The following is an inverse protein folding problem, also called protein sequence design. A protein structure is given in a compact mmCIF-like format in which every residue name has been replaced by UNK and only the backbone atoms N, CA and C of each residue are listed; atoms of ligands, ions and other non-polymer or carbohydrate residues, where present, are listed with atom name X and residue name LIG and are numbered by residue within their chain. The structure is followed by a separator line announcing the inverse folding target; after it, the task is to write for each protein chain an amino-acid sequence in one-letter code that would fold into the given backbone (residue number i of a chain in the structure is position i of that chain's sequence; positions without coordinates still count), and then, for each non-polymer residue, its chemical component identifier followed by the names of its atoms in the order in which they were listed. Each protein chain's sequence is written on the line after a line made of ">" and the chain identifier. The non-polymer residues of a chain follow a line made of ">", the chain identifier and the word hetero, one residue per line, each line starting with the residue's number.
data_IF_380145129693
#
_entry.id   IF_380145129693
#
_cell.length_a   1.000
_cell.length_b   1.000
_cell.length_c   1.000
_cell.angle_alpha   90.00
_cell.angle_beta   90.00
_cell.angle_gamma   90.00
#
_symmetry.space_group_name_H-M   'P 1'
#
loop_
_entity.id
_entity.type
_entity.pdbx_description
1 polymer ?
#
# COMPACT_ATOMS: atom_id res chain seq x y z
N UNK A 1 -35.08 40.73 7.95
CA UNK A 1 -34.76 39.28 7.46
C UNK A 1 -33.64 38.78 8.23
N UNK A 2 -34.04 37.51 8.85
CA UNK A 2 -33.12 36.95 10.45
C UNK A 2 -31.76 36.37 9.46
N UNK A 3 -30.82 36.95 9.75
CA UNK A 3 -29.59 36.03 9.56
C UNK A 3 -29.22 34.68 10.16
N UNK A 4 -29.02 33.33 9.44
CA UNK A 4 -28.79 32.40 9.74
C UNK A 4 -27.60 32.75 10.69
N UNK A 5 -27.94 32.05 12.18
CA UNK A 5 -26.89 31.63 12.97
C UNK A 5 -25.49 30.80 12.42
N UNK A 6 -24.18 31.73 12.00
CA UNK A 6 -22.67 31.25 12.01
C UNK A 6 -23.13 29.68 12.33
N UNK A 7 -22.58 28.91 12.25
CA UNK A 7 -22.47 27.33 12.14
C UNK A 7 -21.01 27.60 13.40
N UNK A 8 -21.82 27.10 14.60
CA UNK A 8 -20.50 27.96 15.74
C UNK A 8 -19.78 26.23 15.61
N UNK A 9 -18.46 26.62 15.29
CA UNK A 9 -17.55 25.60 14.99
C UNK A 9 -16.62 25.92 16.46
N UNK A 10 -17.23 24.85 17.22
CA UNK A 10 -17.29 23.92 18.37
C UNK A 10 -15.75 23.80 18.53
N UNK A 11 -14.91 24.61 18.88
CA UNK A 11 -13.58 24.48 19.41
C UNK A 11 -13.33 22.75 19.73
N UNK A 12 -12.44 22.02 19.10
CA UNK A 12 -12.51 20.30 20.12
C UNK A 12 -11.10 20.64 20.95
N UNK A 13 -12.12 20.50 21.96
CA UNK A 13 -10.91 20.35 22.88
C UNK A 13 -9.73 20.47 23.72
N UNK A 14 -9.12 21.06 23.56
CA UNK A 14 -7.86 21.33 23.84
C UNK A 14 -7.13 20.18 24.50
N UNK A 15 -7.77 19.01 25.04
CA UNK A 15 -7.26 18.02 26.24
C UNK A 15 -7.51 16.87 25.46
N UNK A 16 -7.26 16.64 24.19
CA UNK A 16 -6.64 15.54 23.53
C UNK A 16 -5.53 15.90 22.83
N UNK A 17 -4.38 16.78 23.45
CA UNK A 17 -3.15 16.87 23.31
C UNK A 17 -2.47 15.44 22.84
N UNK A 18 -3.05 14.74 21.69
CA UNK A 18 -2.15 13.47 22.07
C UNK A 18 -0.46 13.32 22.19
N UNK A 19 -0.01 12.79 23.03
CA UNK A 19 1.18 13.05 23.42
C UNK A 19 2.17 12.78 22.15
N UNK A 20 3.28 13.15 22.10
CA UNK A 20 4.40 12.94 20.99
C UNK A 20 4.85 11.52 21.05
N UNK A 21 4.76 10.91 22.14
CA UNK A 21 4.80 9.43 22.07
C UNK A 21 3.60 8.03 20.94
N UNK A 22 2.39 9.22 21.02
CA UNK A 22 1.34 8.12 20.58
C UNK A 22 1.56 8.53 18.91
N UNK A 23 2.21 9.68 18.68
CA UNK A 23 2.84 10.08 17.39
C UNK A 23 3.81 9.12 16.77
N UNK A 24 4.80 8.95 17.62
CA UNK A 24 5.84 7.81 17.52
C UNK A 24 5.55 6.52 17.41
N UNK A 25 4.77 5.88 17.90
CA UNK A 25 3.97 4.71 17.45
C UNK A 25 3.15 4.53 16.48
N UNK A 26 2.59 5.66 16.21
CA UNK A 26 1.96 5.84 14.70
C UNK A 26 2.75 5.71 13.69
N UNK A 27 3.18 6.20 13.32
CA UNK A 27 4.33 6.83 12.55
C UNK A 27 5.37 5.41 12.68
N UNK A 28 5.71 4.56 13.75
CA UNK A 28 6.49 3.12 14.13
C UNK A 28 5.36 2.26 13.30
N UNK A 29 3.99 1.85 13.22
CA UNK A 29 3.21 1.12 12.78
C UNK A 29 2.88 1.67 11.33
N UNK A 30 2.45 2.55 11.20
CA UNK A 30 2.39 2.91 9.50
C UNK A 30 3.87 2.52 8.89
N UNK A 31 4.55 2.80 9.27
CA UNK A 31 6.84 2.49 9.05
C UNK A 31 6.45 0.80 8.80
N UNK A 32 6.33 0.10 9.79
CA UNK A 32 6.20 -1.17 9.83
C UNK A 32 5.35 -2.03 9.19
N UNK A 33 4.18 -1.50 8.70
CA UNK A 33 2.93 -1.69 7.97
C UNK A 33 3.29 -1.78 6.65
N UNK A 34 4.35 -1.05 6.07
CA UNK A 34 5.04 -0.78 5.00
C UNK A 34 5.56 -1.57 4.82
N UNK A 35 6.66 -1.92 5.62
CA UNK A 35 8.14 -2.50 5.40
C UNK A 35 7.34 -3.48 5.00
N UNK A 36 6.58 -4.62 6.02
CA UNK A 36 6.22 -5.54 5.74
C UNK A 36 5.39 -5.82 4.56
N UNK A 37 4.27 -4.96 3.98
CA UNK A 37 3.87 -4.79 2.56
C UNK A 37 4.97 -4.87 1.93
N UNK A 38 6.40 -4.02 1.63
CA UNK A 38 7.25 -4.14 0.55
C UNK A 38 7.48 -5.60 0.77
N UNK A 39 8.12 -6.21 1.93
CA UNK A 39 9.01 -7.29 1.87
C UNK A 39 8.37 -8.62 1.61
N UNK A 40 6.98 -8.44 1.61
CA UNK A 40 5.92 -9.22 0.91
C UNK A 40 6.18 -9.30 -0.34
N UNK A 41 6.17 -7.94 -1.21
CA UNK A 41 5.89 -8.27 -2.33
C UNK A 41 7.47 -8.29 -3.12
N UNK A 42 8.60 -7.74 -2.50
CA UNK A 42 9.93 -8.25 -3.03
C UNK A 42 10.23 -9.46 -2.72
N UNK A 43 9.94 -10.45 -1.72
CA UNK A 43 9.79 -12.00 -1.44
C UNK A 43 9.15 -12.75 -2.56
N UNK A 44 7.36 -12.23 -2.72
CA UNK A 44 7.32 -12.99 -4.11
C UNK A 44 7.51 -12.73 -5.21
N UNK A 45 7.80 -11.60 -5.37
CA UNK A 45 8.70 -11.23 -6.76
C UNK A 45 9.97 -12.32 -7.22
N UNK A 46 10.90 -11.94 -6.04
CA UNK A 46 12.27 -12.97 -6.15
C UNK A 46 11.95 -14.26 -6.21
N UNK A 47 10.94 -15.00 -5.44
CA UNK A 47 10.25 -16.47 -5.73
C UNK A 47 9.81 -16.59 -6.87
N UNK A 48 9.29 -15.70 -7.57
CA UNK A 48 8.67 -15.92 -8.91
C UNK A 48 9.71 -15.84 -10.11
N UNK A 49 10.41 -15.31 -9.90
CA UNK A 49 11.81 -14.68 -10.44
C UNK A 49 12.96 -15.89 -10.58
N UNK A 50 12.65 -16.55 -9.42
CA UNK A 50 13.59 -17.71 -9.16
C UNK A 50 13.40 -19.08 -9.47
N UNK A 51 12.01 -18.68 -10.51
CA UNK A 51 11.62 -20.32 -10.91
C UNK A 51 11.89 -20.28 -12.74
N UNK A 52 12.28 -19.32 -12.94
CA UNK A 52 12.46 -19.25 -14.44
C UNK A 52 14.00 -19.61 -14.63
N UNK A 53 13.65 -20.19 -15.29
CA UNK A 53 15.34 -20.96 -15.96
C UNK A 53 16.34 -19.73 -16.85
N UNK A 54 16.60 -18.83 -16.01
CA UNK A 54 17.72 -18.23 -16.46
C UNK A 54 19.08 -18.38 -17.07
N UNK A 55 19.55 -19.85 -17.66
CA UNK A 55 20.53 -20.61 -18.26
C UNK A 55 20.53 -20.96 -19.74
N UNK A 56 19.04 -20.70 -19.58
CA UNK A 56 18.75 -20.32 -21.45
C UNK A 56 18.81 -19.40 -22.06
N UNK A 57 18.49 -19.76 -23.42
CA UNK A 57 18.07 -17.99 -24.14
C UNK A 57 16.88 -17.41 -23.50
N UNK A 58 16.90 -16.37 -22.97
CA UNK A 58 15.65 -15.34 -22.21
C UNK A 58 14.72 -15.25 -23.32
N UNK A 59 15.06 -15.09 -24.43
CA UNK A 59 13.51 -14.85 -25.74
C UNK A 59 12.90 -15.84 -26.13
N UNK A 60 13.35 -17.35 -25.46
CA UNK A 60 12.97 -18.54 -25.85
C UNK A 60 12.07 -18.63 -24.40
N UNK A 61 12.62 -18.44 -23.14
CA UNK A 61 12.45 -18.90 -21.74
C UNK A 61 10.93 -17.97 -21.88
N UNK A 62 11.19 -16.79 -22.09
CA UNK A 62 9.98 -16.00 -21.91
C UNK A 62 8.60 -16.24 -22.98
N UNK A 63 9.41 -16.77 -24.20
CA UNK A 63 8.01 -17.21 -25.02
C UNK A 63 7.23 -18.15 -24.56
N UNK A 64 7.77 -19.02 -23.65
CA UNK A 64 6.70 -19.91 -23.24
C UNK A 64 5.32 -19.33 -22.38
N UNK A 65 4.45 -19.64 -22.44
CA UNK A 65 3.22 -18.78 -21.82
C UNK A 65 3.26 -18.86 -20.60
N UNK A 66 3.71 -19.63 -19.55
CA UNK A 66 3.46 -20.64 -18.34
C UNK A 66 4.82 -19.27 -17.55
N UNK A 67 5.78 -19.11 -18.31
CA UNK A 67 7.10 -18.67 -17.54
C UNK A 67 6.58 -16.96 -17.91
N UNK A 68 6.07 -16.85 -19.17
CA UNK A 68 5.39 -15.08 -19.51
C UNK A 68 4.48 -14.45 -18.01
N UNK A 69 3.92 -15.43 -17.74
CA UNK A 69 3.05 -15.25 -16.67
C UNK A 69 3.30 -14.95 -15.42
N UNK A 70 4.12 -16.17 -14.71
CA UNK A 70 5.30 -15.28 -13.83
C UNK A 70 6.14 -14.63 -13.84
N UNK A 71 6.76 -14.29 -14.86
CA UNK A 71 7.17 -13.02 -15.18
C UNK A 71 6.84 -11.82 -15.24
N UNK A 72 5.55 -11.91 -15.99
CA UNK A 72 4.68 -10.55 -15.66
C UNK A 72 4.15 -10.12 -14.08
N UNK A 73 3.64 -11.62 -13.25
CA UNK A 73 3.41 -11.74 -12.41
C UNK A 73 4.60 -10.95 -11.20
N UNK A 74 5.93 -11.18 -11.87
CA UNK A 74 7.06 -10.77 -10.94
C UNK A 74 7.61 -9.33 -10.89
N UNK A 75 7.18 -8.92 -12.42
CA UNK A 75 7.54 -7.12 -12.47
C UNK A 75 6.53 -6.19 -12.03
N UNK A 76 5.24 -7.31 -12.14
CA UNK A 76 4.22 -6.03 -11.62
C UNK A 76 4.10 -5.29 -10.14
N UNK A 77 4.81 -5.93 -9.33
CA UNK A 77 5.17 -6.24 -7.88
C UNK A 77 5.94 -5.14 -7.27
N UNK A 78 7.22 -5.47 -8.69
CA UNK A 78 8.29 -4.62 -7.66
C UNK A 78 8.15 -2.93 -8.13
N UNK A 79 7.64 -2.39 -9.06
CA UNK A 79 6.87 -1.12 -8.71
C UNK A 79 6.17 -0.63 -7.57
N UNK A 80 5.29 -1.68 -7.17
CA UNK A 80 4.70 -1.35 -6.05
C UNK A 80 5.53 -1.66 -4.00
N UNK A 81 6.26 -2.66 -4.56
CA UNK A 81 7.73 -2.58 -3.38
C UNK A 81 8.59 -1.39 -3.73
N UNK A 82 8.98 -0.49 -4.87
CA UNK A 82 9.16 0.82 -4.83
C UNK A 82 8.84 1.76 -4.34
N UNK A 83 7.59 1.94 -4.70
CA UNK A 83 6.84 2.93 -4.42
C UNK A 83 6.25 2.86 -2.73
N UNK A 84 6.11 1.80 -2.02
CA UNK A 84 6.38 1.72 -1.06
C UNK A 84 7.31 2.39 -0.28
N UNK A 85 8.37 1.68 -0.40
CA UNK A 85 9.72 2.53 -0.18
C UNK A 85 10.28 3.55 0.20
N UNK A 86 9.16 4.37 -1.18
CA UNK A 86 9.41 5.78 -1.38
C UNK A 86 8.42 6.52 -0.46
N UNK A 87 7.21 5.70 0.10
CA UNK A 87 6.04 6.10 1.22
C UNK A 87 6.17 6.02 2.67
N UNK A 88 7.46 5.00 2.28
CA UNK A 88 8.30 4.47 3.91
C UNK A 88 9.04 5.60 4.09
N UNK A 89 9.95 6.20 3.22
CA UNK A 89 10.65 7.48 2.97
C UNK A 89 9.61 8.77 3.39
N UNK A 90 8.66 8.89 2.76
CA UNK A 90 8.38 10.11 2.98
C UNK A 90 7.59 10.28 4.13
N UNK A 91 7.38 9.05 4.54
CA UNK A 91 6.82 8.75 6.06
C UNK A 91 7.78 9.68 7.02
N UNK A 92 8.67 8.80 7.26
CA UNK A 92 10.06 9.26 7.65
C UNK A 92 10.49 10.94 7.80
N UNK A 93 10.46 11.24 6.67
CA UNK A 93 10.64 12.50 6.29
C UNK A 93 9.81 13.51 6.73
N UNK A 94 8.95 13.75 6.10
CA UNK A 94 7.83 14.59 5.70
C UNK A 94 6.52 13.64 6.50
N UNK A 95 6.28 13.42 7.08
CA UNK A 95 4.66 12.25 8.02
C UNK A 95 3.52 13.07 7.03
N UNK A 96 3.07 14.05 6.82
CA UNK A 96 1.91 15.00 6.31
C UNK A 96 2.03 14.08 4.81
N UNK A 97 3.19 14.55 4.63
CA UNK A 97 3.01 13.37 2.52
C UNK A 97 3.28 11.98 2.71
N UNK A 98 4.40 11.58 3.48
CA UNK A 98 3.99 10.63 3.39
C UNK A 98 2.57 9.57 3.69
N UNK A 99 1.69 10.17 4.79
CA UNK A 99 0.35 9.63 4.27
C UNK A 99 -0.20 9.72 3.25
N UNK A 100 -0.27 10.87 2.51
CA UNK A 100 -1.05 11.02 1.41
C UNK A 100 -0.12 10.20 0.19
N UNK A 101 0.82 10.07 -0.15
CA UNK A 101 1.38 9.02 -0.83
C UNK A 101 0.84 7.87 -0.42
N UNK A 102 1.11 7.14 0.76
CA UNK A 102 1.19 5.81 1.37
C UNK A 102 -0.55 5.62 0.86
N UNK A 103 -1.32 6.28 1.07
CA UNK A 103 -2.51 6.40 0.77
C UNK A 103 -3.31 6.22 -1.07
N UNK A 104 -2.22 6.98 -1.56
CA UNK A 104 -2.49 6.31 -2.98
C UNK A 104 -2.00 6.02 -3.76
N UNK A 105 -0.74 5.24 -2.47
CA UNK A 105 0.13 3.67 -3.07
C UNK A 105 -1.10 2.56 -2.47
N UNK A 106 -1.37 2.48 -1.72
CA UNK A 106 -2.61 1.82 -1.30
C UNK A 106 -3.90 1.51 -1.66
N UNK A 107 -4.37 2.55 -2.61
CA UNK A 107 -5.21 3.25 -3.38
C UNK A 107 -5.22 2.37 -4.80
N UNK A 108 -3.95 3.23 -5.24
CA UNK A 108 -3.36 2.23 -6.52
C UNK A 108 -3.90 0.72 -6.53
N UNK A 109 -2.81 -0.30 -5.49
CA UNK A 109 -2.80 -1.76 -5.63
C UNK A 109 -3.89 -2.08 -5.31
N UNK A 110 -5.06 -1.51 -4.63
CA UNK A 110 -6.53 -2.26 -4.32
C UNK A 110 -7.36 -2.16 -6.12
N UNK A 111 -6.76 -0.68 -6.62
CA UNK A 111 -7.57 -0.83 -7.67
C UNK A 111 -7.19 -1.57 -8.90
N UNK A 112 -5.92 -1.97 -9.40
CA UNK A 112 -5.24 -2.82 -9.65
C UNK A 112 -5.28 -4.58 -9.01
N UNK A 113 -5.31 -4.59 -7.78
CA UNK A 113 -5.80 -6.17 -7.57
C UNK A 113 -7.65 -6.55 -8.27
N UNK A 114 -8.01 -5.51 -7.46
CA UNK A 114 -9.59 -5.56 -8.19
C UNK A 114 -9.72 -5.58 -9.58
N UNK A 115 -8.91 -4.79 -10.81
CA UNK A 115 -9.29 -5.03 -12.16
C UNK A 115 -8.69 -6.39 -12.46
N UNK A 116 -7.86 -6.79 -11.65
CA UNK A 116 -7.14 -8.03 -11.94
C UNK A 116 -7.81 -8.92 -11.49
N UNK A 117 -9.14 -8.96 -10.67
CA UNK A 117 -9.83 -9.90 -9.73
C UNK A 117 -11.45 -10.23 -10.81
N UNK A 118 -11.46 -8.82 -11.44
CA UNK A 118 -12.96 -8.87 -12.18
C UNK A 118 -12.33 -9.47 -13.61
N UNK A 119 -11.39 -8.80 -14.07
CA UNK A 119 -10.77 -9.39 -15.45
C UNK A 119 -10.43 -11.29 -15.85
N UNK A 120 -10.36 -11.23 -14.59
CA UNK A 120 -9.94 -13.12 -14.22
C UNK A 120 -11.18 -13.73 -14.08
N UNK A 121 -12.40 -12.96 -13.29
CA UNK A 121 -13.78 -13.68 -13.24
C UNK A 121 -14.24 -15.13 -13.31
N UNK A 122 -13.89 -15.00 -14.79
CA UNK A 122 -14.17 -16.81 -15.79
C UNK A 122 -13.35 -17.19 -15.69
N UNK A 123 -11.67 -16.82 -15.82
CA UNK A 123 -10.76 -17.92 -15.70
C UNK A 123 -10.29 -18.73 -14.69
N UNK A 124 -9.55 -20.28 -14.64
CA UNK A 124 -9.37 -20.48 -13.56
C UNK A 124 -7.80 -20.09 -12.52
N UNK A 125 -7.24 -19.31 -13.20
CA UNK A 125 -5.72 -19.50 -13.74
C UNK A 125 -5.00 -18.36 -12.79
N UNK A 126 -5.89 -17.46 -12.11
CA UNK A 126 -4.88 -16.69 -11.57
C UNK A 126 -4.84 -17.33 -9.92
N UNK A 127 -3.45 -17.61 -9.21
CA UNK A 127 -3.63 -17.68 -7.78
C UNK A 127 -4.03 -17.27 -6.90
N UNK A 128 -5.82 -17.09 -7.18
CA UNK A 128 -6.37 -16.15 -6.41
C UNK A 128 -6.07 -16.07 -4.66
N UNK A 129 -5.51 -16.61 -3.87
CA UNK A 129 -5.05 -16.76 -2.64
C UNK A 129 -4.01 -15.39 -2.56
N UNK A 130 -3.18 -15.26 -3.44
CA UNK A 130 -2.17 -14.37 -3.35
C UNK A 130 -2.98 -13.19 -3.78
N UNK A 131 -3.91 -12.98 -4.50
CA UNK A 131 -4.30 -11.69 -4.78
C UNK A 131 -5.40 -10.98 -4.05
N UNK A 132 -5.63 -12.34 -3.38
CA UNK A 132 -6.45 -11.74 -1.60
C UNK A 132 -5.46 -10.77 -0.76
N UNK A 133 -4.60 -11.77 -0.43
CA UNK A 133 -3.78 -10.98 0.36
C UNK A 133 -3.22 -9.52 0.02
N UNK A 134 -2.80 -9.18 -1.07
CA UNK A 134 -2.59 -7.92 -1.66
C UNK A 134 -3.64 -6.88 -1.27
N UNK A 135 -4.95 -7.54 -1.69
CA UNK A 135 -6.29 -6.06 -1.13
C UNK A 135 -6.06 -6.77 0.10
N UNK A 136 -5.91 -7.63 1.07
CA UNK A 136 -6.47 -7.11 2.38
C UNK A 136 -5.17 -6.62 3.08
N UNK A 137 -4.12 -6.92 2.66
CA UNK A 137 -3.15 -5.94 3.25
C UNK A 137 -3.31 -4.32 2.94
N UNK A 138 -3.65 -3.99 1.79
CA UNK A 138 -3.65 -2.49 1.27
C UNK A 138 -5.22 -1.88 1.80
N UNK A 139 -6.27 -2.78 2.30
CA UNK A 139 -7.28 -2.48 3.02
C UNK A 139 -7.40 -2.69 4.25
N UNK A 140 -6.13 -3.47 5.36
CA UNK A 140 -5.97 -3.13 6.35
C UNK A 140 -5.11 -1.70 7.08
N UNK A 141 -3.88 -1.53 5.67
CA UNK A 141 -3.41 -0.35 6.04
C UNK A 141 -3.85 0.96 5.32
N UNK A 142 -5.31 0.62 4.37
CA UNK A 142 -5.49 2.42 4.70
C UNK A 142 -6.97 2.12 5.76
N UNK A 143 -7.34 1.52 6.05
CA UNK A 143 -8.53 1.51 7.23
C UNK A 143 -7.26 1.86 8.81
N UNK A 144 -6.08 1.22 8.72
CA UNK A 144 -5.17 1.89 9.79
C UNK A 144 -5.05 3.62 9.72
N UNK A 145 -4.55 3.66 8.09
CA UNK A 145 -4.19 4.85 7.85
C UNK A 145 -5.49 6.28 7.94
N UNK A 146 -6.79 5.72 8.14
CA UNK A 146 -8.11 6.62 8.24
C UNK A 146 -8.37 6.64 9.54
N UNK A 147 -8.10 5.23 10.77
CA UNK A 147 -8.32 5.63 11.36
C UNK A 147 -8.11 7.25 12.71
N UNK A 148 -8.21 7.05 13.71
CA UNK A 148 -8.21 8.02 14.44
C UNK A 148 -5.68 8.12 14.65
N UNK A 149 -5.84 6.87 14.66
CA UNK A 149 -4.14 6.77 15.06
C UNK A 149 -3.80 7.34 13.88
N UNK A 150 -3.58 6.75 12.67
CA UNK A 150 -3.25 6.91 11.57
C UNK A 150 -3.51 8.53 10.85
N UNK A 151 -3.97 9.23 11.12
CA UNK A 151 -4.07 10.67 11.46
C UNK A 151 -3.84 11.01 11.74
N UNK A 152 -2.88 10.88 12.54
CA UNK A 152 -1.77 11.83 13.39
C UNK A 152 -0.71 12.01 12.93
N UNK A 153 -0.31 11.42 11.70
CA UNK A 153 0.28 11.78 10.36
C UNK A 153 0.34 13.24 9.75
N UNK A 154 -0.91 13.21 10.10
CA UNK A 154 -1.38 14.78 9.26
C UNK A 154 -1.75 16.04 10.13
N UNK A 155 -1.53 15.71 11.57
CA UNK A 155 -1.66 16.80 12.48
C UNK A 155 -0.28 17.42 12.91
N UNK A 156 0.67 17.03 12.19
CA UNK A 156 2.33 17.81 12.16
C UNK A 156 2.36 18.75 11.30
N UNK A 157 2.15 20.01 11.85
CA UNK A 157 2.72 21.24 10.74
C UNK A 157 4.21 20.95 11.67
N UNK A 158 4.80 20.59 10.78
CA UNK A 158 6.74 20.76 11.22
C UNK A 158 6.70 22.27 10.66
#
# INVERSE_FOLDING_TARGET
>A
MSEAPVPQQIPLPTFIKRSDNQFRWSLGITVAALLIQVAFFSAVAAYNLSLIDWGGDPAVVLASPETAIIFEQAIVLLPFAGLGIVSVFACLLRPQLGWHMAMLVQSGILLIALQVYLSDRNNILTRRPLLYLYMLGAILIIVFMNSPEGRLLLGQRR
#
